data_IF_005771311466
#
_entry.id   IF_005771311466
#
_cell.length_a   1.000
_cell.length_b   1.000
_cell.length_c   1.000
_cell.angle_alpha   90.00
_cell.angle_beta   90.00
_cell.angle_gamma   90.00
#
_symmetry.space_group_name_H-M   'P 1'
#
loop_
_entity.id
_entity.type
_entity.pdbx_description
1 polymer ?
#
# COMPACT_ATOMS: atom_id res chain seq x y z
N UNK A 1 4.51 20.74 1.43
CA UNK A 1 4.33 19.13 1.24
C UNK A 1 3.96 19.39 -0.81
N UNK A 2 4.89 18.24 -0.79
CA UNK A 2 4.67 18.26 -2.52
C UNK A 2 3.37 16.91 -2.11
N UNK A 3 1.88 16.58 -2.87
CA UNK A 3 1.07 16.02 -3.51
C UNK A 3 1.02 15.52 -4.88
N UNK A 4 0.81 14.59 -5.30
CA UNK A 4 1.15 13.17 -4.59
C UNK A 4 2.55 13.27 -4.07
N UNK A 5 2.97 12.53 -3.42
CA UNK A 5 4.33 12.23 -3.05
C UNK A 5 4.71 11.71 -4.39
N UNK A 6 6.29 12.35 -4.69
CA UNK A 6 7.02 11.50 -6.01
C UNK A 6 7.56 10.00 -5.65
N UNK A 7 7.86 9.39 -6.54
CA UNK A 7 8.29 7.98 -6.36
C UNK A 7 9.81 8.40 -6.09
N UNK A 8 10.59 7.46 -5.63
CA UNK A 8 11.84 7.64 -5.11
C UNK A 8 12.98 6.65 -5.96
N UNK A 9 11.51 5.22 -6.28
CA UNK A 9 12.11 4.76 -7.28
C UNK A 9 11.22 3.73 -8.07
N UNK A 10 11.19 3.10 -9.04
CA UNK A 10 10.68 2.19 -9.69
C UNK A 10 11.08 0.68 -9.84
N UNK A 11 10.84 -0.03 -9.56
CA UNK A 11 11.65 -1.46 -9.59
C UNK A 11 10.68 -2.43 -10.89
N UNK A 12 11.01 -2.92 -12.02
CA UNK A 12 9.99 -3.69 -12.42
C UNK A 12 10.65 -5.57 -11.71
N UNK A 13 9.55 -5.96 -11.29
CA UNK A 13 9.75 -7.36 -10.55
C UNK A 13 10.12 -8.73 -11.84
N UNK A 14 10.93 -9.64 -11.91
CA UNK A 14 10.88 -10.49 -12.51
C UNK A 14 9.63 -11.16 -12.85
N UNK A 15 9.42 -11.87 -14.40
CA UNK A 15 8.20 -12.20 -15.14
C UNK A 15 7.90 -13.48 -14.71
N UNK A 16 8.31 -13.84 -14.06
CA UNK A 16 7.78 -15.25 -12.74
C UNK A 16 6.95 -14.99 -11.83
N UNK A 17 7.06 -13.35 -11.03
CA UNK A 17 6.60 -12.80 -10.09
C UNK A 17 5.31 -12.46 -10.39
N UNK A 18 4.98 -11.88 -11.67
CA UNK A 18 4.08 -11.46 -12.47
C UNK A 18 2.77 -12.82 -12.93
N UNK A 19 3.68 -13.67 -13.31
CA UNK A 19 2.82 -14.82 -14.01
C UNK A 19 2.81 -15.67 -12.48
N UNK A 20 3.17 -15.78 -11.49
CA UNK A 20 2.39 -16.36 -10.67
C UNK A 20 1.62 -15.67 -9.49
N UNK A 21 1.78 -14.12 -9.51
CA UNK A 21 0.70 -13.41 -8.76
C UNK A 21 -0.34 -12.62 -9.33
N UNK A 22 0.25 -11.94 -10.25
CA UNK A 22 0.20 -10.71 -11.05
C UNK A 22 0.72 -9.55 -10.53
N UNK A 23 1.58 -9.43 -9.67
CA UNK A 23 2.31 -7.79 -9.25
C UNK A 23 3.55 -8.23 -10.42
N UNK A 24 3.89 -6.88 -10.97
CA UNK A 24 4.35 -5.76 -11.73
C UNK A 24 5.35 -5.20 -12.13
N UNK A 25 5.06 -4.69 -10.66
CA UNK A 25 6.48 -3.78 -10.21
C UNK A 25 6.14 -3.14 -8.97
N UNK A 26 7.18 -2.31 -8.30
CA UNK A 26 7.44 -2.08 -7.06
C UNK A 26 7.56 -0.41 -6.92
N UNK A 27 6.78 0.47 -6.71
CA UNK A 27 6.95 1.97 -6.45
C UNK A 27 7.56 2.15 -5.48
N UNK A 28 8.16 2.97 -4.71
CA UNK A 28 8.94 3.51 -3.77
C UNK A 28 8.73 4.34 -3.68
N UNK A 29 7.93 4.90 -2.24
CA UNK A 29 7.93 6.82 -1.95
C UNK A 29 8.88 7.15 -0.72
N UNK A 30 9.30 8.08 -0.03
CA UNK A 30 9.62 8.22 0.78
C UNK A 30 9.30 9.33 1.43
N UNK A 31 8.87 9.67 2.64
CA UNK A 31 8.03 10.40 2.82
C UNK A 31 8.10 11.40 4.13
N UNK A 32 9.14 12.31 3.97
CA UNK A 32 9.86 12.45 5.22
C UNK A 32 9.55 13.67 6.59
N UNK A 33 8.13 13.96 6.24
CA UNK A 33 7.58 14.54 7.22
C UNK A 33 5.73 13.63 7.02
N UNK A 34 5.66 12.34 6.79
CA UNK A 34 4.65 11.83 6.07
C UNK A 34 3.55 12.61 5.52
N UNK A 35 2.39 11.64 5.42
CA UNK A 35 1.59 12.27 4.72
C UNK A 35 -0.02 12.32 5.33
N UNK A 36 -0.67 13.01 5.03
CA UNK A 36 -2.45 12.70 5.81
C UNK A 36 -2.85 11.23 5.49
N UNK A 37 -3.94 10.63 6.23
CA UNK A 37 -4.45 11.24 7.29
C UNK A 37 -3.47 10.97 8.53
N UNK A 38 -4.08 11.83 9.56
CA UNK A 38 -3.01 12.20 10.75
C UNK A 38 -1.86 11.16 11.12
N UNK A 39 -2.68 9.88 11.34
CA UNK A 39 -1.65 8.99 11.92
C UNK A 39 -0.68 8.77 10.96
N UNK A 40 -0.45 8.88 9.94
CA UNK A 40 0.75 9.04 9.05
C UNK A 40 1.76 10.28 8.80
N UNK A 41 1.22 11.51 9.41
CA UNK A 41 2.31 11.91 9.73
C UNK A 41 3.55 11.80 9.99
N UNK A 42 4.01 10.79 10.16
CA UNK A 42 5.77 10.23 10.81
C UNK A 42 6.62 9.84 9.21
N UNK A 43 7.74 10.13 9.10
CA UNK A 43 8.66 10.07 8.55
C UNK A 43 8.88 8.51 8.40
N UNK A 44 7.83 7.85 6.97
CA UNK A 44 8.25 7.19 6.68
C UNK A 44 8.60 6.50 5.07
N UNK A 45 8.46 5.33 4.57
CA UNK A 45 8.31 4.32 3.21
C UNK A 45 7.07 4.11 2.71
N UNK A 46 6.97 4.41 1.75
CA UNK A 46 5.32 3.49 0.61
C UNK A 46 5.96 2.41 0.03
N UNK A 47 5.71 1.41 -0.06
CA UNK A 47 6.01 0.25 -0.78
C UNK A 47 4.78 -0.41 -1.84
N UNK A 48 4.71 0.51 -2.99
CA UNK A 48 3.78 -0.29 -3.43
C UNK A 48 4.05 -1.06 -4.32
N UNK A 49 3.35 -2.34 -4.23
CA UNK A 49 3.36 -3.73 -5.15
C UNK A 49 2.33 -3.87 -6.40
N UNK A 50 2.43 -3.21 -7.25
CA UNK A 50 1.20 -2.71 -8.37
C UNK A 50 0.88 -3.64 -9.06
N UNK A 51 -0.44 -4.33 -9.60
CA UNK A 51 -0.63 -5.54 -10.08
C UNK A 51 -1.63 -4.63 -11.45
N UNK A 52 -0.73 -3.78 -11.77
CA UNK A 52 -1.18 -2.75 -12.84
C UNK A 52 0.23 -1.84 -13.88
N UNK A 53 0.10 -2.09 -14.85
CA UNK A 53 0.86 -1.78 -15.78
C UNK A 53 1.43 -0.07 -15.25
N UNK A 54 2.63 0.76 -15.32
CA UNK A 54 2.99 1.62 -14.53
C UNK A 54 2.01 3.08 -15.56
N UNK A 55 2.24 2.85 -16.76
CA UNK A 55 1.72 4.18 -17.32
C UNK A 55 0.14 4.00 -16.89
N UNK A 56 -0.54 3.04 -16.89
CA UNK A 56 -1.86 2.53 -16.03
C UNK A 56 -1.77 3.44 -15.31
N UNK A 57 -1.14 3.19 -14.44
CA UNK A 57 -0.85 4.00 -13.00
C UNK A 57 -0.62 5.68 -12.84
N UNK A 58 0.12 5.85 -13.75
CA UNK A 58 0.19 7.53 -14.01
C UNK A 58 -0.82 8.06 -14.67
N UNK A 59 -2.09 6.91 -15.20
CA UNK A 59 -3.09 7.57 -15.73
C UNK A 59 -3.90 8.08 -14.88
N UNK A 60 -4.23 7.72 -13.78
CA UNK A 60 -5.15 7.55 -12.78
C UNK A 60 -5.10 9.06 -12.48
N UNK A 61 -6.31 9.54 -12.29
CA UNK A 61 -6.81 11.05 -12.33
C UNK A 61 -7.64 11.34 -11.16
N UNK A 62 -7.82 10.19 -10.79
CA UNK A 62 -8.76 10.06 -10.06
C UNK A 62 -10.41 11.12 -9.86
N UNK A 63 -10.56 10.65 -11.43
CA UNK A 63 -11.66 11.60 -11.82
C UNK A 63 -12.93 10.29 -11.33
N UNK A 64 -12.94 8.92 -11.73
CA UNK A 64 -13.52 7.77 -11.32
C UNK A 64 -13.28 7.82 -9.75
N UNK A 65 -14.58 7.71 -9.02
CA UNK A 65 -14.49 7.66 -7.66
C UNK A 65 -15.34 6.36 -7.44
N UNK A 66 -15.57 5.63 -7.96
CA UNK A 66 -16.40 4.05 -7.87
C UNK A 66 -15.30 3.48 -6.91
N UNK A 67 -15.81 3.50 -5.36
CA UNK A 67 -15.57 2.42 -4.49
C UNK A 67 -15.81 0.85 -5.18
N UNK A 68 -14.76 0.16 -4.74
CA UNK A 68 -15.41 -1.69 -4.72
C UNK A 68 -17.17 -1.79 -4.18
N UNK A 69 -17.36 -3.12 -3.88
CA UNK A 69 -18.79 -3.26 -4.15
C UNK A 69 -18.03 -3.88 -2.42
N UNK A 70 -16.96 -4.43 -1.99
CA UNK A 70 -16.53 -4.42 -0.92
C UNK A 70 -14.98 -4.28 -0.67
N UNK A 71 -14.57 -4.06 0.89
CA UNK A 71 -13.33 -4.60 1.37
C UNK A 71 -13.24 -5.06 1.90
N UNK A 72 -12.00 -5.63 2.76
CA UNK A 72 -12.08 -6.44 3.72
C UNK A 72 -12.42 -5.93 5.01
N UNK A 73 -13.37 -6.94 6.11
CA UNK A 73 -14.07 -6.35 7.11
C UNK A 73 -13.22 -5.06 8.01
N UNK A 74 -12.04 -5.49 8.79
CA UNK A 74 -11.29 -4.19 8.87
C UNK A 74 -10.64 -3.65 8.53
N UNK A 75 -11.10 -3.72 7.01
CA UNK A 75 -10.76 -2.06 6.24
C UNK A 75 -11.78 -1.30 5.96
N UNK A 76 -11.20 0.04 5.66
CA UNK A 76 -12.05 0.98 5.05
C UNK A 76 -11.42 2.02 4.03
N UNK A 77 -12.53 2.72 3.26
CA UNK A 77 -12.59 3.73 2.43
C UNK A 77 -12.97 5.10 2.70
N UNK A 78 -11.92 5.14 3.72
CA UNK A 78 -13.08 6.30 4.09
C UNK A 78 -12.78 7.91 3.24
N UNK A 79 -13.91 8.74 3.18
CA UNK A 79 -14.63 9.92 3.12
C UNK A 79 -13.39 11.04 4.33
N UNK A 80 -13.23 11.77 3.36
CA UNK A 80 -11.89 11.92 4.63
C UNK A 80 -11.95 13.76 3.47
N UNK A 81 -11.95 14.95 4.42
CA UNK A 81 -11.54 16.26 4.08
C UNK A 81 -10.35 16.68 4.62
N UNK A 82 -8.87 16.65 3.95
CA UNK A 82 -7.52 16.57 4.68
C UNK A 82 -7.25 18.48 3.94
N UNK A 83 -6.89 19.09 4.93
CA UNK A 83 -6.31 20.07 5.45
C UNK A 83 -5.65 20.55 4.13
N UNK A 84 -5.63 21.40 2.97
CA UNK A 84 -4.94 21.99 2.11
C UNK A 84 -4.86 20.97 0.67
N UNK A 85 -6.21 19.71 0.89
CA UNK A 85 -5.77 18.81 -0.29
C UNK A 85 -7.69 18.88 -0.64
N UNK A 86 -8.25 19.41 0.56
CA UNK A 86 -9.87 19.28 0.20
C UNK A 86 -10.40 17.95 0.45
N UNK A 87 -11.56 17.63 0.01
CA UNK A 87 -12.48 16.48 -0.08
C UNK A 87 -11.36 15.02 -0.89
N UNK A 88 -11.00 13.78 0.07
CA UNK A 88 -10.49 12.99 -1.10
C UNK A 88 -12.03 11.96 -0.70
N UNK A 89 -12.45 11.39 -1.50
CA UNK A 89 -13.33 9.96 -1.95
C UNK A 89 -12.66 8.95 -2.08
N UNK A 90 -12.91 8.22 -1.05
CA UNK A 90 -12.01 7.17 -0.70
C UNK A 90 -9.96 6.82 -0.39
N UNK A 91 -9.89 8.25 0.14
CA UNK A 91 -8.36 8.69 0.07
C UNK A 91 -7.94 8.68 -1.59
N UNK A 92 -8.24 8.53 -2.51
CA UNK A 92 -8.02 8.42 -4.08
C UNK A 92 -6.93 9.77 -4.31
N UNK A 93 -5.46 9.10 -4.58
CA UNK A 93 -4.35 9.88 -4.66
C UNK A 93 -4.39 9.95 -6.34
N UNK A 94 -3.98 10.62 -7.23
CA UNK A 94 -3.39 10.75 -8.58
C UNK A 94 -2.53 9.72 -8.92
N UNK A 95 -1.95 9.19 -9.52
CA UNK A 95 -1.05 8.25 -9.95
C UNK A 95 -0.76 6.96 -8.78
N UNK A 96 -1.88 7.10 -8.32
CA UNK A 96 -1.62 5.64 -7.40
C UNK A 96 -3.02 4.95 -7.21
N UNK A 97 -4.22 5.74 -6.94
CA UNK A 97 -5.75 5.14 -6.93
C UNK A 97 -6.33 5.48 -5.62
N UNK A 98 -7.00 4.81 -5.04
CA UNK A 98 -7.63 4.76 -3.29
C UNK A 98 -7.19 3.89 -2.60
N UNK A 99 -6.61 4.25 -1.26
CA UNK A 99 -5.89 3.60 -0.38
C UNK A 99 -7.12 3.63 0.78
N UNK A 100 -7.17 2.16 0.93
CA UNK A 100 -8.19 1.51 1.78
C UNK A 100 -6.97 1.25 2.60
N UNK A 101 -7.42 1.38 4.07
CA UNK A 101 -6.71 1.29 5.69
C UNK A 101 -7.55 0.64 6.12
N UNK A 102 -6.74 0.02 7.64
CA UNK A 102 -7.28 -0.88 8.96
C UNK A 102 -8.10 0.14 9.75
N UNK A 103 -9.37 0.01 9.31
CA UNK A 103 -10.46 0.75 10.17
C UNK A 103 -10.09 1.04 11.42
N UNK A 104 -9.42 0.54 12.93
CA UNK A 104 -9.03 0.82 13.93
C UNK A 104 -7.60 1.87 14.20
N UNK A 105 -7.26 2.22 12.36
CA UNK A 105 -6.14 3.46 12.22
C UNK A 105 -6.49 4.56 12.52
N UNK A 106 -7.45 4.71 11.66
CA UNK A 106 -8.63 6.15 11.95
C UNK A 106 -8.71 6.47 13.54
N UNK A 107 -9.07 6.04 14.15
CA UNK A 107 -8.59 6.47 16.03
C UNK A 107 -7.59 6.93 16.37
N UNK A 108 -6.52 6.29 15.81
CA UNK A 108 -5.14 6.19 16.89
C UNK A 108 -4.35 7.23 16.41
N UNK A 109 -3.83 7.62 18.06
CA UNK A 109 -3.14 8.55 17.62
C UNK A 109 -1.69 8.48 18.48
N UNK A 110 -1.07 7.70 18.31
CA UNK A 110 0.16 7.21 18.83
C UNK A 110 1.20 7.50 17.34
N UNK A 111 1.93 7.33 17.34
CA UNK A 111 2.99 7.25 16.20
C UNK A 111 2.96 5.68 15.32
N UNK A 112 2.12 5.37 14.53
CA UNK A 112 2.83 4.10 13.87
C UNK A 112 3.81 3.88 13.10
N UNK A 113 3.94 2.48 13.89
CA UNK A 113 5.05 1.59 13.10
C UNK A 113 5.05 1.22 11.47
N UNK A 114 4.04 0.31 11.46
CA UNK A 114 3.67 -0.24 10.08
C UNK A 114 2.61 -0.34 9.82
N UNK A 115 2.03 -0.24 8.10
CA UNK A 115 0.56 -0.38 7.84
C UNK A 115 0.61 -1.54 7.05
N UNK A 116 -0.24 -1.82 6.72
CA UNK A 116 -1.10 -2.41 5.26
C UNK A 116 -2.22 -1.54 4.83
N UNK A 117 -1.80 -1.19 3.70
CA UNK A 117 -2.80 -0.50 2.64
C UNK A 117 -3.17 -1.51 1.27
N UNK A 118 -4.33 -1.44 1.16
CA UNK A 118 -4.74 -1.79 -0.59
C UNK A 118 -5.57 -0.94 -0.97
N UNK A 119 -4.61 -1.08 -2.13
CA UNK A 119 -5.14 0.29 -3.06
C UNK A 119 -5.93 -0.15 -4.26
N UNK A 120 -6.95 0.46 -4.60
CA UNK A 120 -8.42 0.03 -5.46
C UNK A 120 -8.09 1.29 -6.47
N UNK A 121 -8.58 0.97 -7.82
CA UNK A 121 -8.98 1.81 -8.94
C UNK A 121 -10.11 1.00 -9.33
N UNK A 122 -11.51 2.42 -10.23
CA UNK A 122 -12.31 1.48 -10.77
C UNK A 122 -12.77 0.34 -10.52
N UNK A 123 -13.00 0.09 -9.17
CA UNK A 123 -13.70 -1.15 -8.18
C UNK A 123 -12.86 -2.03 -8.19
N UNK A 124 -11.43 -2.14 -8.62
CA UNK A 124 -10.57 -2.81 -8.83
C UNK A 124 -9.08 -3.25 -7.44
N UNK A 125 -9.02 -4.34 -7.24
CA UNK A 125 -8.01 -4.62 -6.51
C UNK A 125 -6.56 -4.45 -7.10
N UNK A 126 -5.66 -3.00 -6.88
CA UNK A 126 -4.50 -2.77 -8.09
C UNK A 126 -2.88 -2.64 -7.03
N UNK A 127 -2.71 -2.60 -5.86
CA UNK A 127 -1.51 -2.97 -5.23
C UNK A 127 -1.83 -2.82 -3.66
N UNK A 128 -0.36 -4.05 -3.46
CA UNK A 128 -0.47 -3.54 -2.05
C UNK A 128 0.62 -2.83 -1.55
N UNK A 129 0.18 -2.53 -0.17
CA UNK A 129 1.25 -1.03 0.27
C UNK A 129 1.44 -1.36 1.65
N UNK A 130 3.04 -1.84 1.85
CA UNK A 130 3.37 -1.81 3.22
C UNK A 130 3.99 -0.40 3.77
N UNK A 131 3.41 0.25 4.26
CA UNK A 131 3.83 1.58 4.95
C UNK A 131 4.88 1.35 6.04
N UNK A 132 6.26 1.68 5.99
CA UNK A 132 7.02 1.35 7.38
C UNK A 132 7.75 2.55 7.83
N UNK A 133 7.57 3.05 8.99
CA UNK A 133 8.42 4.31 9.36
C UNK A 133 9.41 3.95 9.61
N UNK A 134 10.22 4.92 9.40
CA UNK A 134 11.83 5.10 9.36
C UNK A 134 12.22 4.26 10.81
N UNK A 135 11.14 4.87 12.05
CA UNK A 135 11.30 4.69 13.34
C UNK A 135 11.66 2.82 13.68
N UNK A 136 10.62 2.27 12.74
CA UNK A 136 10.52 0.68 12.45
C UNK A 136 11.40 0.16 11.76
N UNK A 137 12.36 0.94 10.85
CA UNK A 137 13.16 0.01 9.88
C UNK A 137 14.64 0.14 10.81
N UNK A 138 14.67 1.48 11.66
CA UNK A 138 16.06 1.09 12.72
C UNK A 138 15.78 0.75 13.76
N UNK A 139 15.26 0.17 13.91
CA UNK A 139 14.85 -1.02 15.27
C UNK A 139 15.58 -2.23 14.80
N UNK A 140 16.16 -2.66 13.59
CA UNK A 140 16.62 -3.93 13.19
C UNK A 140 16.56 -4.70 13.42
N UNK A 141 15.10 -5.02 13.45
CA UNK A 141 14.52 -6.39 13.64
C UNK A 141 13.24 -6.90 12.86
N UNK A 142 12.99 -7.91 12.24
CA UNK A 142 12.11 -8.80 11.77
C UNK A 142 10.18 -8.44 12.48
N UNK A 143 9.62 -7.99 11.77
CA UNK A 143 8.32 -8.34 12.13
C UNK A 143 7.18 -8.79 10.56
N UNK A 144 6.22 -9.13 11.09
CA UNK A 144 5.01 -9.61 10.32
C UNK A 144 4.03 -8.43 10.23
N UNK A 145 3.25 -8.20 9.13
CA UNK A 145 1.85 -8.07 9.06
C UNK A 145 1.14 -8.78 8.55
N UNK A 146 0.03 -9.12 8.75
CA UNK A 146 -1.38 -9.87 8.32
C UNK A 146 -1.66 -9.04 6.91
N UNK A 147 -1.80 -9.44 5.64
CA UNK A 147 -2.16 -9.35 4.30
C UNK A 147 -3.84 -10.39 4.63
N UNK A 148 -4.87 -8.70 4.27
CA UNK A 148 -6.52 -9.48 4.43
C UNK A 148 -6.74 -9.96 3.07
N UNK A 149 -7.05 -10.68 3.30
CA UNK A 149 -8.21 -11.49 2.52
C UNK A 149 -8.93 -10.79 1.74
N UNK A 150 -9.29 -10.71 0.46
CA UNK A 150 -9.63 -9.55 -0.69
C UNK A 150 -10.79 -10.39 -1.30
N UNK A 151 -12.48 -9.90 -0.33
CA UNK A 151 -13.80 -10.83 -1.50
C UNK A 151 -13.11 -10.03 -2.98
N UNK A 152 -13.70 -11.53 -3.77
CA UNK A 152 -13.72 -10.72 -5.19
C UNK A 152 -12.61 -10.35 -6.22
N UNK A 153 -11.39 -10.88 -5.31
CA UNK A 153 -10.72 -10.04 -6.27
C UNK A 153 -10.02 -10.88 -7.25
N UNK A 154 -10.56 -11.59 -7.92
CA UNK A 154 -10.77 -12.50 -9.49
C UNK A 154 -9.94 -12.95 -9.20
N UNK A 155 -9.67 -14.09 -10.27
CA UNK A 155 -8.93 -15.35 -10.58
C UNK A 155 -7.34 -14.66 -11.39
N UNK A 156 -6.95 -13.77 -11.51
CA UNK A 156 -6.07 -12.97 -12.20
C UNK A 156 -5.11 -12.83 -11.21
N UNK A 157 -5.48 -12.81 -10.12
CA UNK A 157 -4.60 -12.17 -8.68
C UNK A 157 -4.33 -13.20 -7.61
N UNK A 158 -3.23 -13.87 -7.68
CA UNK A 158 -2.90 -14.63 -6.68
C UNK A 158 -1.94 -13.74 -5.34
N UNK A 159 -2.90 -13.54 -4.33
CA UNK A 159 -3.06 -12.79 -3.52
C UNK A 159 -1.93 -13.19 -2.24
N UNK A 160 -1.24 -12.48 -1.27
CA UNK A 160 -0.79 -13.12 -0.25
C UNK A 160 -1.29 -13.30 0.99
N UNK A 161 -1.22 -13.51 1.97
CA UNK A 161 -1.78 -13.27 3.29
C UNK A 161 -1.28 -13.32 4.32
N UNK A 162 0.28 -12.89 4.02
CA UNK A 162 1.32 -12.40 5.10
C UNK A 162 2.05 -11.66 4.68
N UNK A 163 2.60 -10.54 5.02
CA UNK A 163 3.87 -9.84 4.74
C UNK A 163 5.09 -9.73 5.88
N UNK A 164 6.37 -10.27 5.36
CA UNK A 164 7.68 -10.01 6.56
C UNK A 164 8.50 -9.17 6.01
N UNK A 165 9.10 -8.59 6.70
CA UNK A 165 10.14 -7.87 7.13
C UNK A 165 11.28 -8.69 7.52
N UNK A 166 12.01 -8.78 6.95
CA UNK A 166 13.34 -9.64 7.69
C UNK A 166 14.65 -9.21 7.59
N UNK A 167 15.06 -8.48 8.40
CA UNK A 167 16.02 -7.97 8.99
C UNK A 167 17.01 -9.13 9.06
N UNK A 168 18.21 -8.77 7.62
CA UNK A 168 19.28 -9.31 7.87
C UNK A 168 20.31 -8.52 8.25
N UNK A 169 20.99 -9.63 9.83
CA UNK A 169 22.01 -8.82 10.27
C UNK A 169 23.71 -8.12 10.06
N UNK A 170 23.44 -9.61 9.17
CA UNK A 170 25.03 -9.20 8.28
C UNK A 170 25.06 -8.49 7.32
N UNK A 171 23.94 -8.79 6.29
CA UNK A 171 23.99 -7.73 5.29
C UNK A 171 23.65 -5.90 5.94
N UNK A 172 22.72 -6.01 6.68
CA UNK A 172 22.22 -5.05 7.69
C UNK A 172 21.50 -4.60 6.63
N UNK A 173 20.28 -5.09 6.02
CA UNK A 173 18.96 -4.85 5.04
C UNK A 173 17.82 -5.59 5.81
N UNK A 174 16.65 -5.32 4.93
CA UNK A 174 15.73 -5.59 5.28
C UNK A 174 15.57 -6.79 3.81
N UNK A 175 14.84 -8.01 4.04
CA UNK A 175 14.12 -8.60 2.77
C UNK A 175 12.88 -8.75 2.84
N UNK A 176 11.94 -8.01 2.18
CA UNK A 176 10.28 -7.75 2.13
C UNK A 176 9.72 -9.26 1.46
N UNK A 177 9.10 -9.92 2.35
CA UNK A 177 8.21 -11.18 1.90
C UNK A 177 6.93 -11.55 1.83
N UNK A 178 6.63 -11.87 0.78
CA UNK A 178 4.87 -11.69 1.03
C UNK A 178 4.90 -13.43 0.97
N UNK A 179 3.93 -14.23 1.23
CA UNK A 179 4.03 -15.33 1.72
C UNK A 179 2.35 -15.77 2.19
N UNK A 180 2.01 -16.97 1.72
CA UNK A 180 0.61 -17.73 2.19
C UNK A 180 -0.15 -17.17 1.56
N UNK A 181 0.17 -17.62 -0.31
CA UNK A 181 -0.95 -17.40 -1.17
C UNK A 181 -1.74 -18.30 -1.15
N UNK A 182 -3.24 -18.17 -0.75
CA UNK A 182 -4.05 -19.34 -1.62
C UNK A 182 -3.20 -20.46 -3.04
N UNK A 183 -4.13 -21.69 -2.32
CA UNK A 183 -3.53 -22.84 -3.48
C UNK A 183 -4.89 -22.55 -4.85
N UNK A 184 -4.13 -22.74 -5.54
CA UNK A 184 -5.12 -23.16 -7.00
C UNK A 184 -6.37 -23.86 -6.68
#
# INVERSE_FOLDING_TARGET
MVFPPPFVGVVALPDEVAKATGFDHLGMKWEPHGHPPALFLTPHFDFHFYAIDPDRVGAIDCADLSKPAAVPAAYTLPDLDIPGLGPLVGLCVPNMGMHAMVKAELERTELFGASMILGYYQQNLIFLEPMISRAKLLEAQSFTMDVPVVPGSGAKLKWPTSFEARYDKTARTYRFVFSRFPAE
#
